data_IF_695192169712
#
_entry.id   IF_695192169712
#
_cell.length_a   1.000
_cell.length_b   1.000
_cell.length_c   1.000
_cell.angle_alpha   90.00
_cell.angle_beta   90.00
_cell.angle_gamma   90.00
#
_symmetry.space_group_name_H-M   'P 1'
#
loop_
_entity.id
_entity.type
_entity.pdbx_description
1 polymer ?
#
# COMPACT_ATOMS: atom_id res chain seq x y z
N UNK A 1 3.91 13.81 7.87
CA UNK A 1 4.64 13.70 6.80
C UNK A 1 5.04 12.72 6.77
N UNK A 2 4.56 11.30 6.78
CA UNK A 2 5.31 9.78 6.42
C UNK A 2 6.42 9.73 4.99
N UNK A 3 7.73 9.95 4.87
CA UNK A 3 8.18 9.63 4.12
C UNK A 3 8.73 8.54 3.17
N UNK A 4 8.55 8.09 2.06
CA UNK A 4 9.26 7.06 1.39
C UNK A 4 10.12 5.93 1.67
N UNK A 5 11.17 6.76 2.46
CA UNK A 5 12.67 6.30 3.24
C UNK A 5 11.92 5.52 4.38
N UNK A 6 11.20 6.22 5.06
CA UNK A 6 10.61 5.49 6.39
C UNK A 6 9.69 4.06 6.36
N UNK A 7 9.09 3.65 4.63
CA UNK A 7 8.10 2.87 4.18
C UNK A 7 9.02 1.89 4.12
N UNK A 8 9.78 2.32 2.89
CA UNK A 8 10.15 1.30 2.13
C UNK A 8 11.24 -0.02 3.84
N UNK A 9 11.73 0.86 4.54
CA UNK A 9 12.29 -0.41 5.42
C UNK A 9 11.25 -1.68 6.05
N UNK A 10 10.44 -0.56 6.37
CA UNK A 10 8.92 -1.49 7.15
C UNK A 10 8.57 -2.18 6.57
N UNK A 11 8.23 -2.18 4.68
CA UNK A 11 7.84 -2.91 3.85
C UNK A 11 9.03 -4.51 4.08
N UNK A 12 10.00 -3.88 3.67
CA UNK A 12 11.53 -4.82 3.63
C UNK A 12 11.33 -5.97 4.68
N UNK A 13 11.22 -5.52 5.88
CA UNK A 13 11.41 -6.06 6.92
C UNK A 13 9.73 -6.90 7.26
N UNK A 14 8.55 -6.37 6.58
CA UNK A 14 7.78 -7.34 6.71
C UNK A 14 7.07 -8.45 5.73
N UNK A 15 8.42 -8.07 4.17
CA UNK A 15 8.56 -9.29 2.94
C UNK A 15 8.81 -10.34 3.51
N UNK A 16 9.44 -10.86 4.16
CA UNK A 16 9.34 -12.39 4.76
C UNK A 16 8.39 -13.08 4.81
N UNK A 17 7.76 -12.43 5.91
CA UNK A 17 6.35 -13.00 6.35
C UNK A 17 5.54 -13.04 5.35
N UNK A 18 5.52 -12.06 4.43
CA UNK A 18 4.36 -11.82 3.45
C UNK A 18 4.50 -12.68 2.11
N UNK A 19 6.14 -12.86 1.88
CA UNK A 19 6.10 -14.21 1.48
C UNK A 19 5.77 -15.81 1.75
N UNK A 20 6.32 -16.13 2.86
CA UNK A 20 5.97 -17.02 3.45
C UNK A 20 4.06 -17.59 3.93
N UNK A 21 3.37 -16.38 3.97
CA UNK A 21 1.89 -16.09 4.66
C UNK A 21 0.99 -15.96 2.90
N UNK A 22 1.58 -14.92 2.04
CA UNK A 22 0.66 -14.73 1.17
C UNK A 22 1.40 -15.17 -0.31
N UNK A 23 2.39 -15.73 -0.31
CA UNK A 23 3.06 -15.95 -1.77
C UNK A 23 3.41 -14.77 -2.45
N UNK A 24 3.54 -13.45 -1.77
CA UNK A 24 4.09 -12.20 -2.56
C UNK A 24 5.36 -12.59 -2.61
N UNK A 25 5.76 -12.10 -4.02
CA UNK A 25 7.04 -12.39 -4.51
C UNK A 25 7.89 -10.65 -4.16
N UNK A 26 7.05 -9.95 -4.69
CA UNK A 26 7.92 -8.64 -4.52
C UNK A 26 6.55 -7.52 -4.20
N UNK A 27 6.88 -6.40 -3.45
CA UNK A 27 6.42 -4.74 -2.75
C UNK A 27 6.61 -3.64 -3.24
N UNK A 28 5.83 -2.69 -3.97
CA UNK A 28 6.44 -1.36 -4.27
C UNK A 28 5.17 -0.67 -3.74
N UNK A 29 5.74 0.78 -4.15
CA UNK A 29 5.09 2.11 -3.64
C UNK A 29 4.94 2.67 -4.74
N UNK A 30 3.57 3.15 -5.40
CA UNK A 30 3.22 3.94 -6.36
C UNK A 30 1.75 4.59 -5.75
N UNK A 31 1.93 5.86 -6.99
CA UNK A 31 1.48 7.10 -6.23
C UNK A 31 1.89 8.33 -5.85
N UNK A 32 1.18 8.83 -5.27
CA UNK A 32 2.04 10.16 -4.48
C UNK A 32 3.33 10.15 -4.20
N UNK A 33 3.10 9.16 -3.30
CA UNK A 33 4.38 8.23 -2.38
C UNK A 33 6.08 8.03 -3.47
N UNK A 34 5.75 7.79 -4.34
CA UNK A 34 6.58 7.17 -5.55
C UNK A 34 6.51 8.45 -6.32
N UNK A 35 6.18 9.62 -6.55
CA UNK A 35 6.91 10.55 -6.90
C UNK A 35 7.10 11.59 -6.22
N UNK A 36 7.03 11.72 -4.35
CA UNK A 36 7.45 12.60 -3.72
C UNK A 36 6.80 13.62 -3.54
N UNK A 37 5.18 13.66 -4.35
CA UNK A 37 3.93 14.63 -4.65
C UNK A 37 3.22 14.23 -3.03
N UNK A 38 3.51 13.41 -2.14
CA UNK A 38 2.14 12.87 -1.34
C UNK A 38 2.15 14.39 -0.20
N UNK A 39 0.67 14.78 0.12
CA UNK A 39 0.52 15.72 1.07
C UNK A 39 0.02 14.93 2.60
N UNK A 40 -0.64 15.66 3.67
CA UNK A 40 -0.44 14.93 4.69
C UNK A 40 -2.15 14.11 4.98
N UNK A 41 -2.48 14.45 3.43
CA UNK A 41 -4.12 13.33 3.20
C UNK A 41 -4.04 12.38 2.52
N UNK A 42 -2.35 12.39 2.18
CA UNK A 42 -2.30 11.50 0.56
C UNK A 42 -2.38 9.77 1.12
N UNK A 43 -3.44 8.82 0.84
CA UNK A 43 -3.21 7.44 1.38
C UNK A 43 -2.12 6.97 0.46
N UNK A 44 -1.42 5.89 0.89
CA UNK A 44 0.12 5.16 0.72
C UNK A 44 -0.53 4.30 -0.97
N UNK A 45 -0.25 3.95 -1.67
CA UNK A 45 -0.15 3.01 -3.04
C UNK A 45 0.60 2.40 -2.39
N UNK A 46 0.15 0.74 -2.19
CA UNK A 46 1.09 -0.68 -2.11
C UNK A 46 0.96 -1.17 -3.55
N UNK A 47 1.64 -1.69 -4.71
CA UNK A 47 1.71 -2.72 -5.78
C UNK A 47 2.28 -4.09 -4.89
N UNK A 48 1.52 -4.99 -5.31
CA UNK A 48 2.27 -6.31 -4.59
C UNK A 48 2.03 -7.63 -6.18
N UNK A 49 3.35 -8.03 -6.08
CA UNK A 49 2.91 -9.02 -7.14
C UNK A 49 2.92 -10.31 -6.09
N UNK A 50 2.41 -11.52 -6.94
CA UNK A 50 2.47 -12.97 -6.12
C UNK A 50 2.79 -13.56 -6.93
N UNK A 51 3.00 -14.94 -6.86
CA UNK A 51 3.25 -15.90 -7.31
C UNK A 51 2.32 -16.62 -7.98
N UNK A 52 0.89 -16.47 -6.62
CA UNK A 52 -0.16 -16.87 -6.77
C UNK A 52 -1.24 -16.41 -7.35
N UNK A 53 -2.65 -17.43 -7.50
CA UNK A 53 -3.69 -16.08 -7.44
C UNK A 53 -3.80 -15.58 -6.69
N UNK A 54 -4.33 -13.78 -6.65
CA UNK A 54 -4.13 -13.11 -5.42
C UNK A 54 -5.86 -13.10 -5.40
N UNK A 55 -6.72 -14.03 -3.88
CA UNK A 55 -7.62 -13.34 -3.52
C UNK A 55 -7.86 -11.87 -3.10
N UNK A 56 -8.28 -11.07 -3.57
CA UNK A 56 -8.54 -9.59 -3.64
C UNK A 56 -9.18 -9.29 -2.57
N UNK A 57 -9.02 -9.15 -1.14
CA UNK A 57 -9.66 -8.65 0.05
C UNK A 57 -9.32 -7.13 0.19
N UNK A 58 -10.70 -6.64 0.04
CA UNK A 58 -11.02 -5.58 0.16
C UNK A 58 -11.27 -4.77 1.63
N UNK A 59 -10.39 -4.42 2.39
CA UNK A 59 -10.19 -4.06 3.63
C UNK A 59 -10.58 -2.84 3.48
N UNK A 60 -12.25 -2.56 3.51
CA UNK A 60 -12.98 -0.91 3.52
C UNK A 60 -13.08 -1.09 4.86
N UNK A 61 -12.08 -0.45 5.70
CA UNK A 61 -12.45 0.29 7.31
C UNK A 61 -12.48 1.91 7.01
N UNK A 62 -14.08 1.90 6.22
CA UNK A 62 -14.59 3.22 6.14
C UNK A 62 -15.65 3.21 5.14
N UNK A 63 -16.83 3.75 6.43
CA UNK A 63 -17.96 3.89 5.94
C UNK A 63 -17.83 5.01 4.91
N UNK A 64 -18.06 5.56 3.25
CA UNK A 64 -18.57 6.31 2.08
C UNK A 64 -19.05 7.21 2.67
N UNK A 65 -18.29 8.23 3.10
CA UNK A 65 -19.51 9.84 3.31
C UNK A 65 -18.64 10.21 1.98
N UNK A 66 -18.65 10.50 0.88
CA UNK A 66 -18.91 11.52 0.00
C UNK A 66 -19.35 12.64 0.11
N UNK A 67 -19.25 13.51 1.03
CA UNK A 67 -19.95 14.94 1.32
C UNK A 67 -18.01 15.39 0.12
N UNK A 68 -18.34 16.38 -0.85
CA UNK A 68 -19.63 17.29 -1.01
C UNK A 68 -19.78 18.03 -2.59
N UNK A 69 -21.12 19.00 -2.85
CA UNK A 69 -20.93 19.45 -3.86
C UNK A 69 -20.87 18.93 -5.39
N UNK A 70 -21.49 19.58 -6.71
CA UNK A 70 -22.51 20.81 -6.58
C UNK A 70 -23.69 19.88 -7.22
#
# INVERSE_FOLDING_TARGET
MKRKDKILPLLKQQLPSLKQNFKVKSIGIFGSYAREEQTEKSNIGLLVESGAPVVFFKFTDMPEKRHEAI
#
